data_IF_956467230950
#
_entry.id   IF_956467230950
#
_cell.length_a   1.000
_cell.length_b   1.000
_cell.length_c   1.000
_cell.angle_alpha   90.00
_cell.angle_beta   90.00
_cell.angle_gamma   90.00
#
_symmetry.space_group_name_H-M   'P 1'
#
loop_
_entity.id
_entity.type
_entity.pdbx_description
1 polymer ?
#
# COMPACT_ATOMS: atom_id res chain seq x y z
N UNK A 1 -10.92 -13.70 -16.75
CA UNK A 1 -9.68 -14.00 -16.05
C UNK A 1 -9.28 -14.76 -15.09
N UNK A 2 -8.03 -15.05 -14.48
CA UNK A 2 -7.55 -16.27 -13.44
C UNK A 2 -8.75 -15.92 -12.14
N UNK A 3 -8.15 -14.23 -12.23
CA UNK A 3 -8.85 -13.28 -10.52
C UNK A 3 -10.33 -13.47 -10.35
N UNK A 4 -11.12 -13.54 -11.12
CA UNK A 4 -12.41 -13.88 -11.98
C UNK A 4 -12.92 -14.83 -11.33
N UNK A 5 -12.17 -15.92 -11.78
CA UNK A 5 -12.52 -17.46 -11.58
C UNK A 5 -11.97 -17.77 -9.83
N UNK A 6 -11.06 -16.95 -9.13
CA UNK A 6 -10.69 -17.38 -8.71
C UNK A 6 -11.88 -17.55 -6.93
N UNK A 7 -12.20 -18.53 -5.82
CA UNK A 7 -12.47 -18.43 -4.95
C UNK A 7 -11.87 -17.54 -3.75
N UNK A 8 -11.98 -15.97 -3.78
CA UNK A 8 -11.05 -15.39 -3.00
C UNK A 8 -12.61 -14.73 -2.31
N UNK A 9 -12.51 -13.95 -1.19
CA UNK A 9 -12.98 -13.53 -0.40
C UNK A 9 -13.99 -12.00 -0.94
N UNK A 10 -14.57 -11.36 -0.95
CA UNK A 10 -14.97 -10.52 -1.74
C UNK A 10 -14.23 -9.20 -1.50
N UNK A 11 -13.66 -8.93 -0.21
CA UNK A 11 -12.79 -7.44 0.42
C UNK A 11 -11.79 -7.48 -0.25
N UNK A 12 -10.99 -8.95 -0.60
CA UNK A 12 -9.99 -9.04 -1.27
C UNK A 12 -9.81 -8.58 -2.93
N UNK A 13 -10.76 -9.07 -3.82
CA UNK A 13 -11.54 -8.84 -4.46
C UNK A 13 -12.01 -7.26 -5.19
N UNK A 14 -12.41 -6.57 -3.83
CA UNK A 14 -12.67 -4.97 -3.98
C UNK A 14 -11.08 -4.55 -3.83
N UNK A 15 -10.48 -4.92 -3.01
CA UNK A 15 -9.24 -4.31 -3.28
C UNK A 15 -8.30 -4.27 -4.45
N UNK A 16 -8.01 -5.48 -5.30
CA UNK A 16 -7.89 -5.90 -6.38
C UNK A 16 -8.26 -4.79 -7.41
N UNK A 17 -9.65 -4.75 -7.73
CA UNK A 17 -10.19 -4.23 -8.49
C UNK A 17 -10.04 -2.65 -8.56
N UNK A 18 -9.75 -2.20 -7.40
CA UNK A 18 -9.62 -1.18 -7.02
C UNK A 18 -8.32 -0.56 -7.49
N UNK A 19 -7.26 -1.04 -7.10
CA UNK A 19 -6.23 -1.52 -7.77
C UNK A 19 -5.28 -1.54 -9.07
N UNK A 20 -7.04 -1.70 -9.55
CA UNK A 20 -6.25 -2.28 -11.41
C UNK A 20 -6.95 -0.38 -11.62
N UNK A 21 -8.05 -0.62 -11.45
CA UNK A 21 -9.07 0.89 -11.51
C UNK A 21 -8.10 2.20 -11.26
N UNK A 22 -6.90 2.11 -10.88
CA UNK A 22 -6.47 3.58 -10.34
C UNK A 22 -4.97 2.95 -10.97
N UNK A 23 -4.48 1.91 -11.05
CA UNK A 23 -3.36 1.77 -12.22
C UNK A 23 -3.69 2.45 -13.56
N UNK A 24 -4.54 1.91 -14.10
CA UNK A 24 -5.08 1.87 -15.46
C UNK A 24 -5.82 3.36 -15.81
N UNK A 25 -6.55 3.38 -15.10
CA UNK A 25 -7.58 4.64 -15.31
C UNK A 25 -7.40 6.24 -14.74
N UNK A 26 -7.31 6.35 -13.22
CA UNK A 26 -6.91 7.17 -12.61
C UNK A 26 -6.25 8.60 -13.24
N UNK A 27 -6.43 9.52 -13.05
CA UNK A 27 -5.27 10.74 -13.45
C UNK A 27 -3.90 10.64 -12.63
N UNK A 28 -3.15 11.40 -13.03
CA UNK A 28 -1.29 10.87 -12.32
C UNK A 28 -1.27 11.30 -11.07
N UNK A 29 -2.20 12.73 -10.59
CA UNK A 29 -2.14 12.99 -9.34
C UNK A 29 -2.92 11.93 -8.28
N UNK A 30 -3.60 11.49 -8.39
CA UNK A 30 -4.60 10.23 -7.80
C UNK A 30 -3.29 9.18 -7.42
N UNK A 31 -2.83 8.54 -9.06
CA UNK A 31 -1.95 7.84 -8.91
C UNK A 31 -1.04 7.96 -7.73
N UNK A 32 -0.40 9.01 -7.95
CA UNK A 32 0.83 9.20 -7.50
C UNK A 32 0.43 9.23 -5.68
N UNK A 33 -0.85 9.66 -5.34
CA UNK A 33 -1.26 10.07 -3.60
C UNK A 33 -1.69 8.39 -3.79
N UNK A 34 -2.56 7.81 -4.57
CA UNK A 34 -2.33 6.26 -3.69
C UNK A 34 -1.27 5.39 -3.82
N UNK A 35 -0.42 5.60 -3.93
CA UNK A 35 0.75 5.21 -4.02
C UNK A 35 1.56 5.62 -3.09
N UNK A 36 1.71 6.69 -2.40
CA UNK A 36 2.63 7.43 -1.54
C UNK A 36 1.71 6.98 -0.45
N UNK A 37 0.21 7.50 -0.11
CA UNK A 37 -0.20 7.05 1.25
C UNK A 37 -1.11 6.53 1.20
N UNK A 38 -1.24 5.55 0.37
CA UNK A 38 -2.15 4.24 0.36
C UNK A 38 -1.14 2.98 0.58
N UNK A 39 0.43 3.41 -0.20
CA UNK A 39 1.31 2.26 -0.06
C UNK A 39 2.74 2.47 0.52
N UNK A 40 3.54 3.20 0.15
CA UNK A 40 4.54 3.50 0.29
C UNK A 40 4.53 3.84 1.92
N UNK A 41 3.98 4.78 2.24
CA UNK A 41 4.45 5.09 3.81
C UNK A 41 3.89 4.17 4.93
N UNK A 42 3.17 3.23 5.02
CA UNK A 42 2.35 2.25 5.54
C UNK A 42 3.40 0.76 5.93
N UNK A 43 3.71 0.43 4.59
CA UNK A 43 4.10 -1.08 4.35
C UNK A 43 5.23 -1.16 5.00
N UNK A 44 6.23 -0.18 5.21
CA UNK A 44 7.58 -0.40 6.21
C UNK A 44 7.17 -0.98 7.84
N UNK A 45 6.61 -0.22 8.32
CA UNK A 45 6.42 -0.45 9.80
C UNK A 45 5.57 -1.26 10.30
N UNK A 46 4.69 -1.65 8.72
CA UNK A 46 3.32 -2.71 9.09
C UNK A 46 4.09 -3.82 9.17
N UNK A 47 4.67 -4.31 7.82
CA UNK A 47 5.96 -5.58 7.72
C UNK A 47 6.47 -5.72 8.87
N UNK A 48 7.30 -5.15 9.26
CA UNK A 48 8.39 -5.31 10.28
C UNK A 48 7.48 -5.70 11.53
N UNK A 49 6.08 -5.14 12.16
CA UNK A 49 5.60 -5.68 13.25
C UNK A 49 5.21 -6.83 13.03
N UNK A 50 4.76 -7.37 11.99
CA UNK A 50 4.91 -8.90 11.56
C UNK A 50 5.85 -9.87 11.35
N UNK A 51 6.63 -9.23 10.67
CA UNK A 51 7.50 -10.02 10.83
C UNK A 51 8.67 -10.64 12.30
N UNK A 52 8.62 -9.50 12.63
CA UNK A 52 9.44 -9.50 14.45
C UNK A 52 8.42 -10.67 14.90
N UNK A 53 7.26 -10.64 15.15
CA UNK A 53 6.53 -12.21 15.94
C UNK A 53 6.71 -13.32 15.13
N UNK A 54 6.70 -13.44 13.47
CA UNK A 54 7.19 -14.80 13.12
C UNK A 54 8.48 -14.90 13.31
N UNK A 55 9.27 -14.26 13.18
CA UNK A 55 10.90 -14.60 13.46
C UNK A 55 11.18 -14.81 15.42
N UNK A 56 10.26 -14.15 16.04
CA UNK A 56 9.88 -14.72 17.07
C UNK A 56 9.39 -16.62 17.63
N UNK A 57 9.11 -16.42 16.78
CA UNK A 57 8.85 -18.05 16.52
C UNK A 57 9.71 -18.88 15.82
N UNK A 58 10.12 -18.20 14.43
CA UNK A 58 10.89 -19.42 13.74
C UNK A 58 11.56 -19.05 13.14
N UNK A 59 12.54 -18.83 13.61
CA UNK A 59 13.87 -17.45 13.39
C UNK A 59 14.62 -17.94 11.75
N UNK A 60 14.98 -19.59 11.39
CA UNK A 60 15.54 -19.59 10.56
C UNK A 60 14.52 -19.94 9.31
N UNK A 61 13.35 -19.53 9.59
CA UNK A 61 12.83 -19.52 8.06
C UNK A 61 12.24 -18.48 7.68
N UNK A 62 12.47 -16.90 8.20
CA UNK A 62 11.90 -15.82 7.67
C UNK A 62 13.73 -14.70 7.80
N UNK A 63 14.41 -15.37 8.12
CA UNK A 63 15.94 -14.45 8.37
C UNK A 63 15.65 -13.98 7.12
N UNK A 64 15.75 -14.55 6.04
CA UNK A 64 16.60 -14.06 4.33
C UNK A 64 15.21 -13.06 4.56
N UNK A 65 13.95 -13.02 4.64
CA UNK A 65 13.01 -11.97 4.20
C UNK A 65 13.10 -11.35 5.55
N UNK A 66 13.31 -11.26 6.68
CA UNK A 66 13.62 -10.14 7.44
C UNK A 66 14.60 -9.06 7.10
N UNK A 67 15.92 -9.91 6.64
CA UNK A 67 16.99 -9.13 6.24
C UNK A 67 16.79 -8.01 5.07
N UNK A 68 16.15 -8.98 4.11
CA UNK A 68 15.82 -8.29 2.66
C UNK A 68 14.56 -6.88 3.35
N UNK A 69 13.32 -6.73 4.03
CA UNK A 69 12.47 -6.15 4.83
C UNK A 69 13.15 -4.61 5.27
N UNK A 70 14.22 -5.10 6.46
CA UNK A 70 14.95 -4.47 6.92
C UNK A 70 15.64 -3.87 5.97
N UNK A 71 16.86 -4.22 4.70
CA UNK A 71 17.55 -3.06 3.98
C UNK A 71 16.53 -2.50 3.35
N UNK A 72 15.22 -2.67 2.85
CA UNK A 72 14.66 -1.91 2.25
C UNK A 72 14.09 -0.78 2.90
N UNK A 73 13.85 -1.16 4.30
CA UNK A 73 13.26 -0.24 5.09
C UNK A 73 14.61 0.87 5.02
N UNK A 74 15.85 0.76 5.19
CA UNK A 74 17.16 1.15 5.42
C UNK A 74 17.29 2.02 4.36
N UNK A 75 17.34 1.71 2.95
CA UNK A 75 17.73 2.27 1.53
C UNK A 75 16.42 3.34 1.63
N UNK A 76 15.46 2.95 1.35
CA UNK A 76 13.93 3.66 0.95
C UNK A 76 13.32 4.60 2.17
N UNK A 77 13.35 4.41 3.11
CA UNK A 77 12.73 4.57 4.68
C UNK A 77 12.78 6.10 4.84
N UNK A 78 13.88 6.93 4.48
CA UNK A 78 14.44 8.40 4.68
C UNK A 78 14.45 9.33 3.67
N UNK A 79 14.61 8.84 2.60
CA UNK A 79 14.71 9.48 1.14
C UNK A 79 13.48 9.58 0.42
N UNK A 80 12.31 8.25 0.38
CA UNK A 80 11.28 7.46 -0.39
C UNK A 80 10.21 8.52 -0.66
N UNK A 81 9.96 8.84 1.30
CA UNK A 81 8.60 9.41 1.92
C UNK A 81 8.81 10.95 1.28
N UNK A 82 10.31 11.41 1.72
CA UNK A 82 9.91 13.18 0.74
C UNK A 82 10.01 13.33 -0.12
N UNK A 83 10.81 12.10 -1.48
CA UNK A 83 10.23 12.12 -2.86
C UNK A 83 8.57 11.97 -3.24
N UNK A 84 8.29 10.56 -2.28
CA UNK A 84 6.95 10.50 -2.92
C UNK A 84 5.89 11.86 -2.64
N UNK A 85 6.05 12.59 -1.21
CA UNK A 85 5.64 13.64 -0.97
C UNK A 85 5.37 14.97 -2.06
N UNK A 86 6.72 15.01 -2.47
CA UNK A 86 7.44 16.17 -3.13
C UNK A 86 6.53 15.75 -4.62
N UNK A 87 6.57 14.70 -5.47
CA UNK A 87 5.94 14.16 -6.25
C UNK A 87 4.56 14.56 -5.99
N UNK A 88 3.62 14.34 -5.24
CA UNK A 88 2.55 14.38 -5.14
C UNK A 88 1.84 16.07 -5.39
N UNK A 89 2.61 16.99 -4.25
CA UNK A 89 2.84 17.92 -4.35
C UNK A 89 2.84 19.09 -5.69
N UNK A 90 3.62 18.50 -6.28
CA UNK A 90 4.02 18.87 -8.06
C UNK A 90 2.63 18.83 -8.72
N UNK A 91 2.11 17.16 -8.43
CA UNK A 91 1.04 17.12 -9.23
C UNK A 91 -0.12 17.65 -9.58
N UNK A 92 -0.47 17.95 -7.76
CA UNK A 92 -1.96 19.24 -7.45
C UNK A 92 -1.44 19.96 -7.63
N UNK A 93 -0.29 20.55 -7.32
CA UNK A 93 0.55 22.29 -7.39
C UNK A 93 -0.75 23.02 -6.51
N UNK A 94 -1.32 23.98 -6.82
CA UNK A 94 -2.25 25.24 -6.31
C UNK A 94 -3.94 24.31 -6.88
N UNK A 95 -4.07 23.22 -7.37
CA UNK A 95 -5.19 22.86 -7.34
C UNK A 95 -6.12 22.05 -6.12
N UNK A 96 -7.38 23.04 -6.04
CA UNK A 96 -8.04 22.31 -5.06
C UNK A 96 -8.44 20.94 -5.38
N UNK A 97 -9.13 21.13 -6.28
CA UNK A 97 -9.44 20.04 -6.93
C UNK A 97 -9.03 18.57 -6.92
N UNK A 98 -7.46 18.90 -7.21
CA UNK A 98 -6.83 18.06 -7.34
C UNK A 98 -6.27 16.87 -5.97
N UNK A 99 -6.22 18.01 -4.49
CA UNK A 99 -5.97 17.64 -3.88
C UNK A 99 -7.26 16.93 -3.01
N UNK A 100 -8.15 17.22 -3.54
CA UNK A 100 -9.16 16.44 -3.42
C UNK A 100 -9.38 15.15 -3.76
N UNK A 101 -9.54 15.03 -4.72
CA UNK A 101 -9.34 13.72 -5.56
C UNK A 101 -8.52 12.77 -4.68
N UNK A 102 -6.97 13.35 -4.77
CA UNK A 102 -5.85 12.51 -4.11
C UNK A 102 -6.26 12.32 -2.64
N UNK A 103 -7.05 13.31 -1.95
CA UNK A 103 -7.10 12.93 -0.95
C UNK A 103 -8.30 11.58 -0.74
N UNK A 104 -8.84 11.79 -1.46
CA UNK A 104 -10.58 11.27 -1.17
C UNK A 104 -9.75 9.49 -1.95
N UNK A 105 -9.09 9.27 -2.85
CA UNK A 105 -8.85 7.95 -3.45
C UNK A 105 -7.75 7.19 -2.43
N UNK A 106 -6.73 8.48 -1.64
CA UNK A 106 -6.12 8.04 -0.62
C UNK A 106 -6.71 7.22 0.92
N UNK A 107 -7.68 7.50 1.56
CA UNK A 107 -8.39 7.48 2.16
C UNK A 107 -9.19 6.06 1.39
N UNK A 108 -9.65 5.77 0.50
CA UNK A 108 -10.33 4.52 0.31
C UNK A 108 -8.82 3.75 -0.29
N UNK A 109 -8.43 4.20 -0.64
CA UNK A 109 -6.89 3.10 -0.51
C UNK A 109 -6.63 2.37 0.56
N UNK A 110 -6.72 3.21 2.09
CA UNK A 110 -6.47 2.90 3.16
C UNK A 110 -7.80 2.08 3.85
N UNK A 111 -8.74 2.22 3.47
CA UNK A 111 -10.20 1.45 3.82
C UNK A 111 -10.05 0.17 2.88
N UNK A 112 -9.76 0.13 1.83
CA UNK A 112 -9.65 -1.53 1.35
C UNK A 112 -8.35 -2.01 1.99
N UNK A 113 -7.44 -1.70 2.01
CA UNK A 113 -6.37 -2.58 2.82
C UNK A 113 -6.76 -2.43 3.77
N UNK A 114 -7.42 -2.26 5.04
CA UNK A 114 -8.16 -2.86 6.22
C UNK A 114 -9.10 -3.68 5.67
N UNK A 115 -9.76 -3.39 5.03
CA UNK A 115 -10.66 -4.60 5.16
C UNK A 115 -10.20 -6.00 3.69
N UNK A 116 -8.76 -5.84 3.28
CA UNK A 116 -8.02 -6.79 2.67
C UNK A 116 -7.58 -7.86 3.88
N UNK A 117 -6.92 -7.22 5.00
CA UNK A 117 -6.48 -7.55 6.39
C UNK A 117 -7.23 -8.11 7.22
N UNK A 118 -8.38 -7.52 7.05
CA UNK A 118 -9.98 -8.46 8.03
C UNK A 118 -10.00 -9.56 7.05
N UNK A 119 -10.20 -9.24 5.92
CA UNK A 119 -10.14 -10.91 5.64
C UNK A 119 -9.62 -12.01 5.44
N UNK A 120 -8.29 -11.75 6.05
CA UNK A 120 -7.70 -12.84 6.41
C UNK A 120 -7.59 -13.30 7.77
N UNK A 121 -8.21 -12.79 8.68
CA UNK A 121 -8.38 -12.76 10.17
C UNK A 121 -9.83 -13.19 10.60
N UNK A 122 -10.57 -12.86 9.55
CA UNK A 122 -12.20 -13.79 9.56
C UNK A 122 -12.35 -14.98 9.07
N UNK A 123 -11.32 -15.75 9.05
CA UNK A 123 -11.47 -17.61 8.42
C UNK A 123 -11.69 -18.16 10.22
#
# INVERSE_FOLDING_TARGET
>A
NAIEAAEIPKKVKDFLQFTFDISFNAPLHVKAAVFTFGREDLIPSMFMKILDKIYADAPHKVSIFKYYIERHIEVDGDHHSHLALDMVSRLCGDDASKWEEATSASVKALALRIGLWDAIFDK
#
